data_IF_675863454958
#
_entry.id   IF_675863454958
#
_cell.length_a   1.000
_cell.length_b   1.000
_cell.length_c   1.000
_cell.angle_alpha   90.00
_cell.angle_beta   90.00
_cell.angle_gamma   90.00
#
_symmetry.space_group_name_H-M   'P 1'
#
loop_
_entity.id
_entity.type
_entity.pdbx_description
1 polymer ?
#
# COMPACT_ATOMS: atom_id res chain seq x y z
N UNK A 1 -30.32 18.86 -4.35
CA UNK A 1 -29.28 19.29 -3.24
C UNK A 1 -28.48 17.84 -3.18
N UNK A 2 -27.58 18.10 -4.11
CA UNK A 2 -26.76 16.45 -3.85
C UNK A 2 -25.88 16.74 -2.13
N UNK A 3 -25.99 16.30 -1.66
CA UNK A 3 -25.31 15.90 -0.40
C UNK A 3 -23.95 15.25 -0.70
N UNK A 4 -23.34 16.11 -0.94
CA UNK A 4 -21.53 15.72 -1.03
C UNK A 4 -21.35 15.55 0.33
N UNK A 5 -21.35 14.37 0.82
CA UNK A 5 -21.01 14.27 2.38
C UNK A 5 -18.89 14.23 2.04
N UNK A 6 -19.10 15.44 3.03
CA UNK A 6 -17.49 15.14 3.04
C UNK A 6 -17.31 14.40 3.13
N UNK A 7 -16.56 13.29 2.59
CA UNK A 7 -16.00 12.09 3.50
C UNK A 7 -14.56 12.71 3.55
N UNK A 8 -14.37 13.17 4.84
CA UNK A 8 -12.97 13.24 5.27
C UNK A 8 -12.25 11.52 5.13
N UNK A 9 -11.57 11.18 4.55
CA UNK A 9 -10.35 10.36 4.49
C UNK A 9 -9.91 10.56 5.82
N UNK A 10 -10.24 9.64 6.93
CA UNK A 10 -9.73 9.24 8.43
C UNK A 10 -8.26 9.37 8.38
N UNK A 11 -7.49 10.70 8.36
CA UNK A 11 -6.02 10.80 8.09
C UNK A 11 -5.50 9.57 8.99
N UNK A 12 -4.24 8.74 8.66
CA UNK A 12 -4.20 7.86 8.93
C UNK A 12 -3.15 8.11 10.57
N UNK A 13 -3.80 7.49 11.18
CA UNK A 13 -3.19 7.77 13.04
C UNK A 13 -1.74 7.01 12.76
N UNK A 14 -0.92 7.88 13.38
CA UNK A 14 0.60 7.42 13.70
C UNK A 14 0.21 5.80 14.10
N UNK A 15 -0.70 5.38 14.81
CA UNK A 15 -0.64 3.59 15.52
C UNK A 15 -0.92 3.13 14.05
N UNK A 16 -1.95 3.15 13.22
CA UNK A 16 -1.84 2.87 11.86
C UNK A 16 -0.84 2.84 10.74
N UNK A 17 -0.49 3.85 11.02
CA UNK A 17 1.16 4.28 10.35
C UNK A 17 2.13 2.73 11.19
N UNK A 18 2.30 2.63 11.66
CA UNK A 18 3.13 1.92 12.71
C UNK A 18 2.68 0.46 12.31
N UNK A 19 1.65 -0.14 12.69
CA UNK A 19 0.84 -0.96 12.00
C UNK A 19 1.84 -1.51 10.61
N UNK A 20 1.04 -0.63 9.73
CA UNK A 20 1.48 -0.52 7.97
C UNK A 20 2.82 -0.96 8.36
N UNK A 21 3.89 -0.18 8.96
CA UNK A 21 5.24 -0.37 8.52
C UNK A 21 5.75 -1.72 9.40
N UNK A 22 5.03 -1.93 10.38
CA UNK A 22 5.57 -3.66 10.64
C UNK A 22 5.05 -4.42 10.02
N UNK A 23 3.96 -4.73 9.05
CA UNK A 23 3.62 -5.56 8.34
C UNK A 23 4.30 -5.06 7.10
N UNK A 24 5.01 -4.01 6.60
CA UNK A 24 6.33 -4.56 5.40
C UNK A 24 7.30 -4.59 5.83
N UNK A 25 7.46 -4.21 6.93
CA UNK A 25 9.11 -4.95 7.96
C UNK A 25 8.95 -6.03 7.65
N UNK A 26 7.78 -7.40 8.00
CA UNK A 26 8.17 -8.32 8.60
C UNK A 26 7.70 -9.27 6.35
N UNK A 27 6.72 -8.59 5.83
CA UNK A 27 7.10 -9.13 4.28
C UNK A 27 8.32 -8.53 3.78
N UNK A 28 8.66 -7.78 3.69
CA UNK A 28 10.43 -7.41 3.46
C UNK A 28 11.57 -8.61 3.88
N UNK A 29 11.63 -9.22 5.32
CA UNK A 29 12.30 -9.87 5.88
C UNK A 29 11.75 -11.26 5.44
N UNK A 30 10.55 -11.71 4.99
CA UNK A 30 10.43 -12.94 4.34
C UNK A 30 10.69 -13.04 3.02
N UNK A 31 10.71 -11.97 2.49
CA UNK A 31 10.92 -12.21 0.90
C UNK A 31 12.52 -11.53 0.59
N UNK A 32 13.17 -11.25 1.64
CA UNK A 32 14.75 -10.65 1.83
C UNK A 32 14.72 -9.06 1.05
N UNK A 33 13.71 -8.54 1.07
CA UNK A 33 13.91 -7.34 0.05
C UNK A 33 14.23 -6.37 1.31
N UNK A 34 14.81 -4.98 0.61
CA UNK A 34 14.99 -3.65 1.44
C UNK A 34 13.78 -2.94 1.38
N UNK A 35 14.00 -2.62 3.14
CA UNK A 35 12.88 -1.38 3.09
C UNK A 35 13.15 -0.21 2.08
N UNK A 36 14.04 -0.03 1.56
CA UNK A 36 14.09 1.55 1.03
C UNK A 36 14.50 1.02 -0.48
N UNK A 37 13.96 -0.42 -1.05
CA UNK A 37 13.65 -0.52 -2.40
C UNK A 37 12.56 -0.44 -2.94
N UNK A 38 12.29 -0.13 -4.16
CA UNK A 38 11.45 0.39 -4.94
C UNK A 38 9.97 -0.88 -4.92
N UNK A 39 10.25 -1.98 -4.67
CA UNK A 39 9.34 -3.32 -3.85
C UNK A 39 8.47 -2.55 -2.66
N UNK A 40 9.17 -2.03 -1.69
CA UNK A 40 8.71 -2.26 -0.14
C UNK A 40 8.07 -0.65 -0.66
N UNK A 41 8.32 0.26 -1.46
CA UNK A 41 7.84 1.26 -1.48
C UNK A 41 6.58 1.29 -2.37
N UNK A 42 6.30 0.23 -3.53
CA UNK A 42 5.14 -0.47 -3.92
C UNK A 42 4.07 -1.14 -3.18
N UNK A 43 4.78 -2.09 -2.29
CA UNK A 43 3.45 -2.23 -0.87
C UNK A 43 3.25 -1.94 -0.22
N UNK A 44 4.05 -0.52 0.24
CA UNK A 44 3.81 0.49 1.25
C UNK A 44 2.20 1.10 0.61
N UNK A 45 2.46 1.54 -0.77
CA UNK A 45 1.16 2.29 -1.34
C UNK A 45 -0.41 1.42 -1.35
N UNK A 46 0.40 -0.12 -1.53
CA UNK A 46 -0.58 -0.88 -1.20
C UNK A 46 -1.47 -1.41 -0.23
N UNK A 47 -0.31 -1.41 0.62
CA UNK A 47 -1.19 -1.76 2.16
C UNK A 47 -2.26 0.00 2.81
N UNK A 48 -1.61 0.91 2.38
CA UNK A 48 -2.31 2.30 2.20
C UNK A 48 -3.31 2.37 1.63
N UNK A 49 -4.07 1.81 0.60
CA UNK A 49 -4.88 1.66 -0.72
C UNK A 49 -5.90 0.84 0.30
N UNK A 50 -5.45 -0.06 0.86
CA UNK A 50 -6.22 -1.20 1.43
C UNK A 50 -6.76 -0.87 2.57
N UNK A 51 -5.74 -0.34 3.84
CA UNK A 51 -6.63 0.23 4.50
C UNK A 51 -7.45 1.36 4.24
N UNK A 52 -7.55 2.57 3.30
CA UNK A 52 -8.06 3.53 3.22
C UNK A 52 -9.36 2.93 2.76
N UNK A 53 -9.37 1.33 1.92
CA UNK A 53 -10.71 0.95 1.70
C UNK A 53 -11.33 0.65 2.37
N UNK A 54 -10.74 0.17 3.69
CA UNK A 54 -11.36 -0.25 5.11
C UNK A 54 -10.53 -1.34 5.65
N UNK A 55 -9.78 -2.30 4.99
CA UNK A 55 -8.99 -3.12 5.63
C UNK A 55 -8.18 -2.80 7.10
N UNK A 56 -8.62 -2.68 7.79
CA UNK A 56 -7.32 -2.06 9.13
C UNK A 56 -7.26 -3.10 9.72
N UNK A 57 -7.13 -4.75 9.48
CA UNK A 57 -6.76 -5.69 10.30
C UNK A 57 -5.17 -5.98 9.80
N UNK A 58 -4.07 -5.71 11.03
CA UNK A 58 -3.03 -6.54 10.13
C UNK A 58 -2.82 -7.63 9.65
N UNK A 59 -3.80 -8.49 10.30
CA UNK A 59 -3.78 -9.89 10.01
C UNK A 59 -4.01 -10.42 8.55
N UNK A 60 -5.11 -9.42 7.98
CA UNK A 60 -5.41 -9.68 6.85
C UNK A 60 -4.41 -8.51 5.74
N UNK A 61 -3.81 -7.52 6.32
CA UNK A 61 -2.97 -6.75 5.33
C UNK A 61 -1.76 -7.22 5.07
N UNK A 62 -1.45 -8.15 6.59
CA UNK A 62 -0.16 -9.43 6.42
C UNK A 62 -0.52 -10.47 5.39
N UNK A 63 -1.69 -11.04 4.92
CA UNK A 63 -2.41 -12.30 4.08
C UNK A 63 -2.13 -11.67 2.69
N UNK A 64 -2.75 -10.49 2.70
CA UNK A 64 -2.51 -9.55 1.21
C UNK A 64 -1.59 -9.86 0.60
N UNK A 65 -0.24 -8.80 1.43
CA UNK A 65 1.04 -8.49 0.83
C UNK A 65 1.81 -9.97 0.23
N UNK A 66 1.38 -11.07 0.86
CA UNK A 66 1.96 -12.42 1.19
C UNK A 66 1.71 -13.23 -0.17
N UNK A 67 -0.20 -13.01 -0.57
CA UNK A 67 -0.39 -13.50 -1.56
C UNK A 67 -0.51 -12.32 -3.00
N UNK A 68 0.28 -11.13 -3.22
CA UNK A 68 0.74 -10.12 -3.50
C UNK A 68 1.57 -10.33 -4.83
N UNK A 69 1.45 -11.09 -5.89
CA UNK A 69 2.50 -11.22 -6.91
C UNK A 69 2.83 -9.67 -6.85
N UNK A 70 4.15 -9.55 -7.02
CA UNK A 70 4.70 -7.98 -7.43
C UNK A 70 4.91 -8.15 -8.82
N UNK A 71 3.99 -7.94 -10.05
CA UNK A 71 4.00 -7.81 -10.83
C UNK A 71 5.04 -6.72 -10.83
N UNK A 72 6.47 -6.79 -11.05
CA UNK A 72 7.70 -5.93 -11.30
C UNK A 72 7.52 -5.22 -12.49
N UNK A 73 6.24 -5.56 -13.82
CA UNK A 73 6.49 -5.43 -15.14
C UNK A 73 5.07 -4.66 -15.16
N UNK A 74 5.37 -3.26 -14.35
CA UNK A 74 4.62 -1.79 -14.75
C UNK A 74 5.83 -0.54 -15.08
N UNK A 75 6.03 -1.01 -16.36
CA UNK A 75 7.08 0.16 -16.65
C UNK A 75 5.82 0.98 -16.45
N UNK A 76 6.75 2.73 -16.17
CA UNK A 76 5.81 4.26 -16.39
C UNK A 76 5.47 4.05 -17.33
N UNK A 77 3.65 3.93 -17.41
CA UNK A 77 2.96 4.04 -18.38
C UNK A 77 3.11 5.36 -19.24
N UNK A 78 3.54 4.89 -20.50
CA UNK A 78 4.53 6.04 -21.29
C UNK A 78 3.71 7.56 -21.44
N UNK A 79 4.78 8.36 -20.78
CA UNK A 79 4.39 9.65 -21.24
C UNK A 79 4.88 10.22 -22.20
N UNK A 80 4.77 9.01 -23.95
CA UNK A 80 5.13 9.51 -24.66
C UNK A 80 3.71 10.05 -25.41
N UNK A 81 3.69 11.35 -25.04
CA UNK A 81 2.85 12.20 -26.25
C UNK A 81 3.44 12.39 -27.07
N UNK A 82 2.94 12.33 -28.19
CA UNK A 82 3.21 12.99 -29.89
C UNK A 82 3.00 13.96 -29.88
N UNK A 83 3.73 15.35 -30.11
CA UNK A 83 3.60 16.32 -30.79
C UNK A 83 4.32 15.95 -32.30
#
# INVERSE_FOLDING_TARGET
MIQHSGITKPALQPDDVAMLTAVLREWCREKSYSMAGPEAQHVARELVSWFECGIREKRRLSGLVRHMHLDLENPPIAADAPL
#
